data_IF_839554844139
#
_entry.id   IF_839554844139
#
_cell.length_a   1.000
_cell.length_b   1.000
_cell.length_c   1.000
_cell.angle_alpha   90.00
_cell.angle_beta   90.00
_cell.angle_gamma   90.00
#
_symmetry.space_group_name_H-M   'P 1'
#
loop_
_entity.id
_entity.type
_entity.pdbx_description
1 polymer ?
#
# COMPACT_ATOMS: atom_id res chain seq x y z
N UNK A 1 7.39 6.00 27.20
CA UNK A 1 8.39 5.50 25.94
C UNK A 1 7.97 5.38 24.64
N UNK A 2 8.38 5.77 23.72
CA UNK A 2 8.06 5.54 22.24
C UNK A 2 8.56 4.51 22.03
N UNK A 3 7.36 3.22 21.19
CA UNK A 3 7.46 1.61 20.42
C UNK A 3 8.25 2.11 19.30
N UNK A 4 9.41 1.67 19.19
CA UNK A 4 10.56 1.11 18.00
C UNK A 4 9.26 0.62 16.71
N UNK A 5 9.01 1.32 15.78
CA UNK A 5 8.35 0.60 14.67
C UNK A 5 9.11 -0.79 14.04
N UNK A 6 8.28 -1.45 13.77
CA UNK A 6 9.15 -2.91 14.02
C UNK A 6 8.50 -3.30 11.57
N UNK A 7 7.99 -2.24 11.42
CA UNK A 7 7.74 -2.43 9.72
C UNK A 7 7.40 -1.39 9.03
N UNK A 8 8.00 -0.55 8.31
CA UNK A 8 7.13 0.21 7.58
C UNK A 8 6.55 0.04 5.96
N UNK A 9 4.83 0.50 6.00
CA UNK A 9 4.27 0.65 5.06
C UNK A 9 4.31 1.57 4.27
N UNK A 10 4.45 1.60 2.97
CA UNK A 10 4.56 2.93 2.37
C UNK A 10 2.68 2.86 1.12
N UNK A 11 2.70 3.72 0.81
CA UNK A 11 1.78 4.45 0.12
C UNK A 11 2.16 5.52 -0.53
N UNK A 12 0.81 5.45 -1.54
CA UNK A 12 0.39 7.16 -2.68
C UNK A 12 1.44 6.45 -4.06
N UNK A 13 1.23 7.41 -4.64
CA UNK A 13 1.99 7.48 -6.30
C UNK A 13 3.66 7.55 -6.03
N UNK A 14 4.10 8.42 -5.05
CA UNK A 14 5.38 8.52 -4.59
C UNK A 14 5.80 7.05 -5.09
N UNK A 15 5.70 5.87 -4.35
CA UNK A 15 6.40 4.35 -4.23
C UNK A 15 6.26 3.74 -5.98
N UNK A 16 6.00 4.50 -6.65
CA UNK A 16 6.13 3.89 -8.44
C UNK A 16 7.47 4.75 -8.91
N UNK A 17 7.82 5.31 -8.00
CA UNK A 17 9.44 6.30 -8.67
C UNK A 17 10.56 5.45 -8.72
N UNK A 18 10.98 5.06 -9.78
CA UNK A 18 12.18 4.37 -9.83
C UNK A 18 13.21 4.10 -8.69
N UNK A 19 13.11 3.14 -8.47
CA UNK A 19 13.87 2.57 -7.56
C UNK A 19 14.02 3.51 -6.47
N UNK A 20 12.66 3.55 -5.89
CA UNK A 20 11.89 4.13 -4.18
C UNK A 20 11.89 2.67 -3.46
N UNK A 21 11.67 1.54 -4.03
CA UNK A 21 11.47 0.30 -2.82
C UNK A 21 13.17 -0.05 -2.82
N UNK A 22 13.75 0.19 -3.95
CA UNK A 22 15.36 -0.22 -3.80
C UNK A 22 16.38 0.77 -2.87
N UNK A 23 15.97 1.90 -2.85
CA UNK A 23 16.45 2.40 -1.88
C UNK A 23 16.70 2.69 -0.57
N UNK A 24 15.00 2.19 -0.02
CA UNK A 24 14.98 1.54 1.17
C UNK A 24 15.19 -0.26 1.52
N UNK A 25 16.04 -0.38 0.38
CA UNK A 25 16.31 -1.90 0.75
C UNK A 25 17.29 -2.24 2.56
N UNK A 26 18.49 -0.90 2.54
CA UNK A 26 18.92 -1.34 3.35
C UNK A 26 18.80 -0.18 4.80
N UNK A 27 17.43 -0.12 4.95
CA UNK A 27 16.48 0.38 5.46
C UNK A 27 16.37 -0.32 6.93
N UNK A 28 16.86 0.13 8.24
CA UNK A 28 16.82 -0.82 9.53
C UNK A 28 15.54 -1.36 10.00
N UNK A 29 14.43 -0.76 9.62
CA UNK A 29 13.15 -1.18 10.07
C UNK A 29 13.00 -1.61 7.86
N UNK A 30 11.85 -2.92 8.34
CA UNK A 30 11.62 -3.46 6.69
C UNK A 30 10.47 -2.52 6.24
N UNK A 31 10.94 -2.47 5.09
CA UNK A 31 10.08 -1.98 4.40
C UNK A 31 9.36 -2.53 3.66
N UNK A 32 7.45 -2.40 3.26
CA UNK A 32 7.26 -2.71 2.39
C UNK A 32 6.18 -1.91 1.43
N UNK A 33 6.06 -2.22 0.37
CA UNK A 33 4.83 -1.68 -0.47
C UNK A 33 3.67 -2.29 -0.23
N UNK A 34 2.02 -1.34 -0.01
CA UNK A 34 1.30 -1.75 0.47
C UNK A 34 0.24 -2.66 -0.61
N UNK A 35 -0.74 -3.36 -0.44
CA UNK A 35 -1.73 -3.93 -1.07
C UNK A 35 -2.96 -3.65 -0.30
N UNK A 36 -3.88 -2.46 -0.76
CA UNK A 36 -4.63 -2.33 -0.34
C UNK A 36 -5.53 -2.54 -0.70
N UNK A 37 -5.91 -3.96 -1.39
CA UNK A 37 -7.04 -5.06 -1.90
C UNK A 37 -6.55 -6.31 -1.13
N UNK A 38 -6.11 -6.52 -0.70
CA UNK A 38 -5.12 -7.58 -0.03
C UNK A 38 -6.83 -8.35 1.31
N UNK A 39 -7.44 -7.76 1.89
CA UNK A 39 -8.88 -7.78 2.14
C UNK A 39 -9.95 -7.86 1.40
N UNK A 40 -10.26 -7.27 0.39
CA UNK A 40 -11.17 -6.72 -0.32
C UNK A 40 -11.56 -7.75 -1.26
N UNK A 41 -12.74 -7.86 -1.29
CA UNK A 41 -13.36 -8.89 -2.45
C UNK A 41 -12.80 -7.44 -3.64
N UNK A 42 -12.31 -8.03 -4.81
CA UNK A 42 -12.19 -7.08 -6.32
C UNK A 42 -12.16 -8.56 -6.96
N UNK A 43 -13.58 -8.23 -8.27
CA UNK A 43 -14.03 -8.90 -9.35
C UNK A 43 -13.04 -9.33 -10.36
N UNK A 44 -12.64 -10.42 -10.38
CA UNK A 44 -11.77 -11.11 -11.65
C UNK A 44 -11.25 -9.97 -13.01
N UNK A 45 -12.61 -9.42 -13.20
CA UNK A 45 -12.16 -8.66 -14.76
C UNK A 45 -11.98 -6.95 -14.10
N UNK A 46 -11.52 -6.74 -12.71
CA UNK A 46 -11.39 -4.97 -12.31
C UNK A 46 -9.68 -5.79 -11.93
N UNK A 47 -9.32 -6.62 -11.41
CA UNK A 47 -7.92 -7.11 -10.73
C UNK A 47 -6.65 -6.76 -11.64
N UNK A 48 -6.30 -6.53 -13.38
CA UNK A 48 -5.57 -6.46 -14.07
C UNK A 48 -5.17 -4.62 -13.98
N UNK A 49 -6.86 -3.72 -13.42
CA UNK A 49 -6.72 -2.42 -13.47
C UNK A 49 -6.47 -1.94 -12.32
N UNK A 50 -6.75 -2.56 -11.52
CA UNK A 50 -6.82 -2.09 -9.83
C UNK A 50 -5.20 -2.74 -9.05
N UNK A 51 -4.78 -3.98 -9.31
CA UNK A 51 -4.05 -4.45 -8.69
C UNK A 51 -2.65 -4.00 -8.61
N UNK A 52 -2.02 -3.27 -10.24
CA UNK A 52 -0.53 -2.30 -10.39
C UNK A 52 -1.29 -1.03 -9.85
N UNK A 53 -2.16 -0.73 -9.02
CA UNK A 53 -1.94 0.63 -8.44
C UNK A 53 -2.33 0.87 -7.05
N UNK A 54 -2.40 0.09 -6.92
CA UNK A 54 -3.09 -0.70 -5.32
C UNK A 54 -2.17 -0.24 -3.86
N UNK A 55 -1.54 0.66 -4.18
CA UNK A 55 -0.82 1.20 -3.20
C UNK A 55 -1.12 2.60 -3.27
N UNK A 56 -1.54 3.00 -4.25
CA UNK A 56 -2.04 4.54 -4.87
C UNK A 56 -3.53 4.52 -4.72
N UNK A 57 -4.46 3.47 -4.42
CA UNK A 57 -5.85 3.68 -4.19
C UNK A 57 -5.99 3.37 -2.56
N UNK A 58 -4.96 3.74 -1.22
CA UNK A 58 -4.57 3.66 0.01
C UNK A 58 -6.08 4.26 0.53
N UNK A 59 -5.69 5.90 0.25
CA UNK A 59 -7.21 6.73 0.65
C UNK A 59 -8.41 6.48 0.05
N UNK A 60 -8.65 5.81 -1.28
CA UNK A 60 -10.06 5.91 -1.40
C UNK A 60 -10.16 4.72 -1.11
N UNK A 61 -9.68 3.48 -1.14
CA UNK A 61 -10.15 2.64 -0.42
C UNK A 61 -10.88 2.73 1.09
N UNK A 62 -9.81 3.27 2.00
CA UNK A 62 -10.21 3.49 3.08
C UNK A 62 -11.08 4.51 3.28
N UNK A 63 -12.00 5.61 2.28
CA UNK A 63 -12.99 6.53 2.16
C UNK A 63 -13.93 5.13 1.76
N UNK A 64 -14.13 4.73 1.21
CA UNK A 64 -15.65 3.98 0.97
C UNK A 64 -15.39 2.47 1.81
N UNK A 65 -14.45 2.29 3.00
CA UNK A 65 -14.94 1.38 3.49
C UNK A 65 -15.71 2.35 5.23
N UNK A 66 -15.20 3.21 4.95
CA UNK A 66 -16.19 4.09 5.88
C UNK A 66 -17.74 4.33 5.71
N UNK A 67 -18.31 4.16 4.44
CA UNK A 67 -18.99 4.33 4.34
C UNK A 67 -20.07 2.65 4.47
N UNK A 68 -19.32 1.86 4.67
CA UNK A 68 -19.76 0.60 5.04
C UNK A 68 -19.83 -0.14 6.37
N UNK A 69 -20.19 1.90 7.17
CA UNK A 69 -20.32 1.69 8.86
C UNK A 69 -21.77 2.01 9.09
#
# INVERSE_FOLDING_TARGET
>A
MAQTPQKVIVNGGGVLTVGFMEYFKNFEIPVYEANNFRKIKVSDNLKPYVMPIASQLATAVGLSLREEI
#
